data_IF_461529426688
#
_entry.id   IF_461529426688
#
_cell.length_a   1.000
_cell.length_b   1.000
_cell.length_c   1.000
_cell.angle_alpha   90.00
_cell.angle_beta   90.00
_cell.angle_gamma   90.00
#
_symmetry.space_group_name_H-M   'P 1'
#
loop_
_entity.id
_entity.type
_entity.pdbx_description
1 polymer ?
#
# COMPACT_ATOMS: atom_id res chain seq x y z
N UNK A 1 6.38 1.53 -10.98
CA UNK A 1 6.14 0.54 -10.60
C UNK A 1 5.55 -0.24 -12.03
N UNK A 2 6.48 -1.57 -11.46
CA UNK A 2 6.15 -2.69 -12.36
C UNK A 2 4.95 -3.36 -12.14
N UNK A 3 4.14 -3.35 -13.01
CA UNK A 3 2.44 -3.65 -13.38
C UNK A 3 2.50 -5.12 -12.68
N UNK A 4 1.55 -5.82 -12.06
CA UNK A 4 1.36 -6.77 -11.63
C UNK A 4 0.10 -7.57 -12.53
N UNK A 5 0.75 -8.38 -13.09
CA UNK A 5 -0.27 -9.26 -14.28
C UNK A 5 -0.40 -10.51 -13.43
N UNK A 6 -1.80 -10.84 -14.02
CA UNK A 6 -2.09 -12.59 -14.18
C UNK A 6 -1.00 -13.73 -14.64
N UNK A 7 -0.73 -14.41 -13.71
CA UNK A 7 0.09 -15.38 -14.16
C UNK A 7 -0.48 -16.95 -14.62
N UNK A 8 -0.76 -17.60 -15.94
CA UNK A 8 -1.83 -18.66 -16.08
C UNK A 8 -3.24 -18.25 -15.72
N UNK A 9 -3.32 -17.39 -16.50
CA UNK A 9 -4.66 -16.01 -15.78
C UNK A 9 -5.29 -16.01 -14.80
N UNK A 10 -4.63 -16.28 -13.59
CA UNK A 10 -4.61 -15.93 -12.44
C UNK A 10 -3.70 -15.07 -11.48
N UNK A 11 -4.25 -13.53 -10.84
CA UNK A 11 -3.64 -13.72 -9.85
C UNK A 11 -2.70 -14.12 -8.71
N UNK A 12 -1.78 -13.88 -8.54
CA UNK A 12 -1.22 -14.95 -6.83
C UNK A 12 -0.58 -14.00 -6.23
N UNK A 13 -1.18 -14.49 -4.79
CA UNK A 13 -0.58 -13.61 -3.61
C UNK A 13 0.84 -13.60 -3.69
N UNK A 14 1.30 -12.06 -3.38
CA UNK A 14 3.06 -12.42 -2.85
C UNK A 14 3.46 -13.30 -1.75
N UNK A 15 4.44 -13.57 -1.43
CA UNK A 15 5.24 -14.61 -0.26
C UNK A 15 5.43 -12.93 0.44
N UNK A 16 5.47 -13.33 1.78
CA UNK A 16 5.87 -12.44 2.87
C UNK A 16 7.50 -12.86 3.05
N UNK A 17 8.66 -11.99 3.48
CA UNK A 17 9.66 -12.29 3.25
C UNK A 17 10.11 -12.46 4.42
N UNK A 18 9.18 -11.72 5.43
CA UNK A 18 8.80 -12.29 6.97
C UNK A 18 7.62 -12.92 7.66
N UNK A 19 7.83 -13.46 9.01
CA UNK A 19 6.56 -13.81 9.82
C UNK A 19 6.22 -13.04 10.61
N UNK A 20 6.75 -11.64 11.12
CA UNK A 20 6.50 -10.64 11.70
C UNK A 20 7.53 -9.47 11.49
N UNK A 21 6.98 -8.36 11.99
CA UNK A 21 7.87 -6.96 11.94
C UNK A 21 8.07 -6.82 13.29
N UNK A 22 8.60 -7.66 13.89
CA UNK A 22 9.30 -6.78 15.19
C UNK A 22 8.17 -6.58 16.66
N UNK A 23 8.10 -5.22 17.03
CA UNK A 23 7.74 -5.25 17.95
C UNK A 23 6.46 -4.24 17.22
N UNK A 24 6.57 -3.82 15.93
CA UNK A 24 5.64 -3.00 14.96
C UNK A 24 3.91 -4.09 14.43
N UNK A 25 4.43 -4.89 14.05
CA UNK A 25 3.19 -5.55 13.25
C UNK A 25 3.86 -7.32 13.66
N UNK A 26 2.87 -7.59 14.43
CA UNK A 26 2.81 -9.02 15.02
C UNK A 26 2.53 -10.50 14.49
N UNK A 27 3.09 -11.46 14.16
CA UNK A 27 3.11 -12.42 13.36
C UNK A 27 1.29 -13.14 13.19
N UNK A 28 0.52 -12.48 14.35
CA UNK A 28 -1.38 -12.88 14.31
C UNK A 28 -1.69 -11.76 13.41
N UNK A 29 -1.14 -10.51 13.48
CA UNK A 29 -1.65 -9.44 12.77
C UNK A 29 -1.37 -10.04 11.25
N UNK A 30 -0.23 -9.88 10.97
CA UNK A 30 -0.16 -10.60 9.54
C UNK A 30 -0.56 -11.94 9.05
N UNK A 31 -0.71 -12.96 10.02
CA UNK A 31 -1.72 -13.78 9.83
C UNK A 31 -3.27 -13.52 9.07
N UNK A 32 -3.95 -12.72 9.61
CA UNK A 32 -5.31 -12.28 9.42
C UNK A 32 -4.98 -11.52 8.10
N UNK A 33 -3.93 -10.28 8.03
CA UNK A 33 -4.10 -9.44 6.94
C UNK A 33 -3.94 -9.18 6.10
N UNK A 34 -2.74 -10.55 5.71
CA UNK A 34 -1.93 -11.09 4.62
C UNK A 34 -2.93 -12.46 4.63
N UNK A 35 -2.73 -13.33 5.03
CA UNK A 35 -3.26 -14.84 5.12
C UNK A 35 -4.57 -15.02 5.00
N UNK A 36 -5.31 -13.91 5.33
CA UNK A 36 -6.99 -14.03 5.18
C UNK A 36 -7.40 -12.58 4.27
N UNK A 37 -7.06 -11.42 5.05
CA UNK A 37 -7.87 -10.28 3.56
C UNK A 37 -7.05 -10.64 2.37
N UNK A 38 -5.79 -10.21 2.80
CA UNK A 38 -5.35 -10.48 1.04
C UNK A 38 -5.75 -11.40 0.12
N UNK A 39 -5.73 -12.71 1.00
CA UNK A 39 -6.24 -14.27 0.31
C UNK A 39 -7.43 -13.96 -0.71
N UNK A 40 -8.20 -13.41 0.94
CA UNK A 40 -9.47 -13.01 0.32
C UNK A 40 -9.95 -12.25 -1.03
N UNK A 41 -9.08 -11.38 -1.25
CA UNK A 41 -9.13 -10.16 -2.33
C UNK A 41 -8.72 -10.86 -3.56
N UNK A 42 -7.35 -11.46 -3.48
CA UNK A 42 -7.02 -12.27 -4.34
C UNK A 42 -8.02 -13.55 -5.36
N UNK A 43 -8.55 -14.00 -4.12
CA UNK A 43 -9.51 -15.31 -4.61
C UNK A 43 -10.57 -14.82 -5.20
N UNK A 44 -11.00 -14.01 -4.81
CA UNK A 44 -12.40 -12.87 -5.10
C UNK A 44 -12.08 -12.40 -6.56
N UNK A 45 -11.45 -11.81 -7.00
CA UNK A 45 -11.04 -11.24 -8.26
C UNK A 45 -10.66 -12.20 -9.30
N UNK A 46 -9.78 -12.91 -8.68
CA UNK A 46 -9.38 -14.64 -9.97
C UNK A 46 -11.05 -15.23 -10.06
N UNK A 47 -12.05 -14.90 -8.76
CA UNK A 47 -13.48 -15.63 -9.37
C UNK A 47 -14.00 -14.78 -10.30
N UNK A 48 -14.10 -13.47 -9.80
CA UNK A 48 -14.50 -12.48 -11.24
C UNK A 48 -14.22 -11.68 -12.61
N UNK A 49 -12.72 -12.38 -12.78
CA UNK A 49 -12.52 -12.50 -14.46
C UNK A 49 -12.62 -13.13 -15.31
N UNK A 50 -13.14 -14.33 -14.89
CA UNK A 50 -13.81 -14.64 -16.48
C UNK A 50 -14.63 -14.33 -17.05
N UNK A 51 -15.09 -13.75 -17.81
CA UNK A 51 -16.17 -13.34 -18.75
C UNK A 51 -16.43 -11.66 -18.57
N UNK A 52 -15.16 -11.25 -17.96
CA UNK A 52 -15.08 -10.01 -17.03
C UNK A 52 -15.08 -9.06 -18.48
N UNK A 53 -14.04 -9.30 -19.40
CA UNK A 53 -13.26 -8.70 -20.43
C UNK A 53 -11.97 -7.98 -19.31
N UNK A 54 -11.71 -8.56 -19.02
CA UNK A 54 -10.26 -8.15 -18.24
C UNK A 54 -9.59 -9.39 -18.01
N UNK A 55 -9.92 -10.45 -18.57
CA UNK A 55 -8.65 -11.60 -19.04
C UNK A 55 -7.51 -11.02 -19.10
N UNK A 56 -6.25 -11.46 -18.61
CA UNK A 56 -4.97 -11.22 -18.68
C UNK A 56 -4.37 -9.55 -18.96
N UNK A 57 -5.46 -8.99 -18.52
CA UNK A 57 -4.72 -7.61 -17.94
C UNK A 57 -4.21 -7.28 -16.68
N UNK A 58 -3.24 -6.33 -16.83
CA UNK A 58 -2.74 -6.10 -15.74
C UNK A 58 -3.41 -5.57 -14.64
N UNK A 59 -2.64 -5.20 -13.00
CA UNK A 59 -3.40 -4.98 -12.51
C UNK A 59 -4.49 -3.61 -12.73
N UNK A 60 -3.20 -3.27 -13.03
CA UNK A 60 -3.33 -1.38 -12.89
C UNK A 60 -4.59 -1.13 -13.74
N UNK A 61 -4.46 -1.86 -15.03
CA UNK A 61 -5.63 -1.47 -16.16
C UNK A 61 -6.96 -1.97 -15.25
N UNK A 62 -7.27 -3.34 -14.89
CA UNK A 62 -8.22 -3.27 -13.90
C UNK A 62 -8.43 -2.35 -12.66
N UNK A 63 -7.74 -1.49 -12.19
CA UNK A 63 -8.02 -0.50 -11.31
C UNK A 63 -8.21 0.52 -12.05
N UNK A 64 -7.88 0.94 -13.12
CA UNK A 64 -8.63 2.33 -13.82
C UNK A 64 -9.65 1.96 -14.61
N UNK A 65 -10.19 1.15 -14.81
CA UNK A 65 -11.29 0.70 -15.58
C UNK A 65 -12.35 0.07 -14.92
N UNK A 66 -12.16 -1.30 -14.11
CA UNK A 66 -13.10 -1.24 -13.34
C UNK A 66 -14.26 -0.68 -12.24
N UNK A 67 -15.66 -1.62 -12.28
CA UNK A 67 -15.74 -0.94 -11.14
C UNK A 67 -17.00 -1.50 -10.32
N UNK A 68 -17.86 -1.46 -9.10
CA UNK A 68 -17.79 -2.24 -8.07
C UNK A 68 -17.54 -3.25 -7.50
N UNK A 69 -17.64 -4.71 -7.40
CA UNK A 69 -16.67 -5.53 -6.76
C UNK A 69 -15.74 -6.04 -7.53
N UNK A 70 -15.34 -5.20 -8.63
CA UNK A 70 -14.16 -6.22 -9.34
C UNK A 70 -12.95 -5.06 -9.02
N UNK A 71 -13.48 -3.84 -9.29
CA UNK A 71 -12.60 -2.53 -8.81
C UNK A 71 -12.06 -2.78 -7.35
N UNK A 72 -13.43 -3.21 -6.73
CA UNK A 72 -13.10 -3.39 -5.10
C UNK A 72 -11.65 -4.29 -4.64
N UNK A 73 -12.19 -5.37 -5.43
CA UNK A 73 -11.06 -6.79 -5.01
C UNK A 73 -9.35 -6.06 -6.24
N UNK A 74 -9.62 -5.71 -7.42
CA UNK A 74 -8.29 -5.34 -7.93
C UNK A 74 -7.93 -4.21 -6.94
N UNK A 75 -8.10 -2.95 -6.67
CA UNK A 75 -7.66 -1.87 -5.64
C UNK A 75 -6.90 -2.27 -4.69
N UNK A 76 -8.12 -3.52 -3.76
CA UNK A 76 -7.00 -3.89 -2.48
C UNK A 76 -6.10 -5.31 -2.75
N UNK A 77 -5.94 -5.90 -3.96
CA UNK A 77 -5.06 -6.44 -3.89
C UNK A 77 -3.97 -5.35 -4.20
N UNK A 78 -4.01 -4.44 -5.07
CA UNK A 78 -2.51 -3.56 -5.40
C UNK A 78 -2.05 -2.78 -4.25
N UNK A 79 -3.37 -2.20 -3.26
CA UNK A 79 -2.84 -1.86 -1.97
C UNK A 79 -1.65 -2.38 -1.03
N UNK A 80 -2.58 -3.73 -1.27
CA UNK A 80 -2.08 -4.83 -0.02
C UNK A 80 -0.45 -5.23 -0.78
N UNK A 81 -0.74 -5.61 -2.03
CA UNK A 81 0.74 -5.86 -2.00
C UNK A 81 1.73 -4.98 -2.27
N UNK A 82 1.08 -3.56 -2.25
CA UNK A 82 2.40 -2.54 -2.17
C UNK A 82 2.79 -2.16 -0.32
N UNK A 83 1.89 -2.56 0.42
CA UNK A 83 1.93 -1.89 1.52
C UNK A 83 2.96 -3.54 2.38
N UNK A 84 2.58 -4.82 1.67
CA UNK A 84 3.38 -5.74 2.02
C UNK A 84 5.31 -5.79 1.73
N UNK A 85 4.98 -5.34 0.43
CA UNK A 85 6.29 -5.17 -0.56
C UNK A 85 7.23 -4.07 0.68
N UNK A 86 6.94 -3.06 0.76
CA UNK A 86 7.54 -2.24 1.51
C UNK A 86 8.30 -2.40 2.91
N UNK A 87 8.02 -3.68 3.39
CA UNK A 87 8.57 -3.66 4.68
C UNK A 87 9.88 -4.46 4.87
N UNK A 88 10.39 -4.33 5.86
CA UNK A 88 11.60 -5.39 6.25
C UNK A 88 12.61 -4.99 7.65
N UNK A 89 12.64 -6.10 8.39
CA UNK A 89 13.70 -6.20 9.32
C UNK A 89 14.69 -5.40 9.12
N UNK A 90 14.92 -5.61 8.11
CA UNK A 90 16.63 -5.15 7.70
C UNK A 90 16.32 -3.97 7.34
N UNK A 91 15.60 -3.00 7.43
CA UNK A 91 14.93 -1.70 6.58
C UNK A 91 16.29 -1.19 5.69
N UNK A 92 16.60 -0.44 4.48
CA UNK A 92 17.45 0.38 3.89
C UNK A 92 16.94 1.79 4.33
N UNK A 93 17.81 2.66 4.91
CA UNK A 93 17.84 4.01 4.69
C UNK A 93 17.16 4.96 3.04
N UNK A 94 16.42 5.79 3.15
CA UNK A 94 16.22 6.57 2.19
C UNK A 94 18.08 6.99 1.68
N UNK A 95 17.53 6.79 -0.23
CA UNK A 95 19.17 7.60 -0.41
C UNK A 95 19.23 9.04 -0.70
N UNK A 96 20.04 9.55 -0.84
CA UNK A 96 20.16 10.54 -1.18
C UNK A 96 19.58 11.38 -2.08
N UNK A 97 18.93 10.57 -3.19
CA UNK A 97 18.19 10.94 -4.34
C UNK A 97 16.71 11.06 -3.89
N UNK A 98 16.18 10.39 -3.20
CA UNK A 98 14.86 10.05 -2.23
C UNK A 98 14.65 11.23 -1.32
N UNK A 99 15.63 11.66 -0.45
CA UNK A 99 15.79 12.43 0.58
C UNK A 99 15.45 13.63 -0.41
N UNK A 100 16.51 14.12 -1.15
CA UNK A 100 16.60 15.44 -1.88
C UNK A 100 15.17 15.68 -2.63
N UNK A 101 14.68 14.76 -3.02
CA UNK A 101 13.01 14.92 -3.35
C UNK A 101 12.31 14.95 -2.40
N UNK A 102 12.24 14.72 -0.97
CA UNK A 102 11.46 14.69 0.37
C UNK A 102 11.62 15.88 0.87
N UNK A 103 12.97 16.37 0.79
CA UNK A 103 13.17 17.85 1.55
C UNK A 103 12.75 19.11 0.32
N UNK A 104 12.79 18.53 -1.07
CA UNK A 104 12.70 20.51 -1.90
C UNK A 104 10.82 20.07 -1.94
N UNK A 105 10.17 19.16 -1.73
CA UNK A 105 8.53 19.06 -1.82
C UNK A 105 7.74 18.93 -0.31
N UNK A 106 9.02 18.74 0.92
CA UNK A 106 8.10 18.74 2.13
C UNK A 106 8.85 19.62 3.06
N UNK A 107 9.88 19.69 2.65
CA UNK A 107 11.36 20.65 3.26
C UNK A 107 12.56 20.01 4.60
N UNK A 108 11.49 18.70 4.86
CA UNK A 108 12.22 17.90 5.43
C UNK A 108 11.70 16.21 5.56
N UNK A 109 12.46 15.00 5.91
CA UNK A 109 12.25 14.01 6.39
C UNK A 109 11.00 14.33 7.68
N UNK A 110 11.47 15.13 8.57
CA UNK A 110 10.30 14.77 9.49
C UNK A 110 9.11 15.47 9.21
N UNK A 111 9.42 16.79 8.60
CA UNK A 111 8.27 17.55 8.13
C UNK A 111 7.16 16.30 7.18
N UNK A 112 7.97 15.66 6.67
CA UNK A 112 6.91 14.73 5.51
C UNK A 112 6.48 13.06 6.58
N UNK A 113 7.21 13.30 7.14
CA UNK A 113 6.63 12.26 8.14
C UNK A 113 5.31 12.21 9.21
N UNK A 114 5.50 13.80 9.46
CA UNK A 114 4.37 13.83 10.59
C UNK A 114 3.21 14.51 9.57
N UNK A 115 3.37 15.04 8.32
CA UNK A 115 2.04 15.25 7.60
C UNK A 115 1.47 13.97 6.66
N UNK A 116 2.46 12.64 6.64
CA UNK A 116 1.48 11.59 5.94
C UNK A 116 0.96 10.59 7.54
N UNK A 117 1.58 11.16 8.88
CA UNK A 117 0.92 10.48 9.85
C UNK A 117 -0.34 11.30 10.13
N UNK A 118 -0.18 12.30 9.78
CA UNK A 118 -1.50 13.63 10.29
C UNK A 118 -2.54 13.01 9.01
N UNK A 119 -2.34 13.23 7.85
CA UNK A 119 -3.30 12.30 6.87
C UNK A 119 -4.00 11.16 7.22
N UNK A 120 -2.65 10.06 7.45
CA UNK A 120 -3.18 8.67 8.16
C UNK A 120 -4.45 8.76 9.24
N UNK A 121 -4.36 9.41 10.12
CA UNK A 121 -4.34 9.50 11.30
C UNK A 121 -6.17 10.21 11.10
N UNK A 122 -6.38 11.29 10.43
CA UNK A 122 -7.35 11.75 9.97
C UNK A 122 -8.25 11.29 9.26
N UNK A 123 -7.98 10.51 8.55
CA UNK A 123 -8.63 10.02 7.25
C UNK A 123 -9.67 9.00 8.53
N UNK A 124 -11.00 9.58 8.27
CA UNK A 124 -12.15 8.88 8.37
C UNK A 124 -12.75 7.94 8.01
N UNK A 125 -13.01 6.72 9.17
CA UNK A 125 -12.83 5.19 8.54
C UNK A 125 -11.85 4.37 7.67
N UNK A 126 -11.98 3.87 7.05
CA UNK A 126 -11.04 3.15 6.42
C UNK A 126 -10.72 3.53 5.34
N UNK A 127 -9.24 2.93 4.53
CA UNK A 127 -8.56 3.11 3.70
C UNK A 127 -6.84 3.41 3.83
N UNK A 128 -6.80 4.80 3.18
CA UNK A 128 -5.26 4.33 3.14
C UNK A 128 -4.59 5.89 2.85
N UNK A 129 -2.96 6.07 3.42
CA UNK A 129 -2.19 6.82 3.24
C UNK A 129 -1.51 6.88 2.38
N UNK A 130 -1.26 7.55 1.00
CA UNK A 130 -0.25 7.33 0.59
C UNK A 130 0.98 7.98 0.10
N UNK A 131 2.24 8.10 -0.43
CA UNK A 131 3.12 8.98 -1.29
C UNK A 131 3.03 8.47 -2.23
N UNK A 132 2.93 9.75 -3.47
CA UNK A 132 2.87 9.40 -4.94
C UNK A 132 3.62 10.52 -5.29
N UNK A 133 4.10 10.22 -6.91
CA UNK A 133 4.63 11.20 -7.66
C UNK A 133 3.49 11.51 -8.76
N UNK A 134 3.35 12.88 -9.01
CA UNK A 134 2.50 13.37 -9.85
C UNK A 134 3.18 13.33 -11.08
N UNK A 135 2.73 13.92 -12.23
CA UNK A 135 2.81 14.20 -13.85
C UNK A 135 4.00 14.85 -13.75
N UNK A 136 4.16 16.08 -12.87
CA UNK A 136 5.47 17.05 -12.94
C UNK A 136 6.54 16.41 -12.07
N UNK A 137 6.71 15.54 -11.69
CA UNK A 137 7.57 15.02 -10.79
C UNK A 137 7.80 14.91 -9.45
N UNK A 138 6.48 15.81 -8.91
CA UNK A 138 6.34 16.67 -7.79
C UNK A 138 6.08 15.12 -6.68
N UNK A 139 6.42 15.20 -5.28
CA UNK A 139 5.76 14.32 -4.10
C UNK A 139 4.18 14.84 -3.96
N UNK A 140 3.54 13.76 -3.54
CA UNK A 140 2.63 14.22 -3.23
C UNK A 140 1.78 13.10 -2.05
N UNK A 141 1.21 13.70 -1.06
CA UNK A 141 0.24 12.70 -0.06
C UNK A 141 -1.11 12.98 0.00
N UNK A 142 -1.62 12.13 -0.38
CA UNK A 142 -3.08 12.04 -0.65
C UNK A 142 -3.87 10.67 0.28
N UNK A 143 -4.92 10.86 0.70
CA UNK A 143 -5.88 9.85 1.38
C UNK A 143 -6.98 9.65 0.51
N UNK A 144 -6.96 8.09 0.66
CA UNK A 144 -8.04 7.32 -0.42
C UNK A 144 -8.85 6.25 0.18
N UNK A 145 -10.17 6.39 -0.12
CA UNK A 145 -11.18 5.76 0.96
C UNK A 145 -10.96 4.06 0.84
N UNK A 146 -11.62 3.13 1.27
CA UNK A 146 -11.41 2.16 1.03
C UNK A 146 -10.84 1.20 0.20
N UNK A 147 -11.49 0.85 -1.04
CA UNK A 147 -10.25 0.50 -1.90
C UNK A 147 -9.70 0.91 -3.00
N UNK A 148 -10.04 2.47 -3.28
CA UNK A 148 -9.23 3.83 -4.22
C UNK A 148 -7.78 3.70 -3.65
N UNK A 149 -7.33 4.23 -4.50
CA UNK A 149 -5.51 4.53 -4.33
C UNK A 149 -5.31 5.17 -5.45
N UNK A 150 -4.17 5.68 -5.78
CA UNK A 150 -3.49 7.45 -6.57
C UNK A 150 -3.57 6.71 -8.05
N UNK A 151 -3.34 5.60 -8.67
CA UNK A 151 -3.55 4.79 -9.96
C UNK A 151 -4.95 5.31 -10.68
N UNK A 152 -5.95 5.84 -10.03
CA UNK A 152 -7.49 6.24 -10.59
C UNK A 152 -7.18 7.38 -10.87
N UNK A 153 -6.07 8.02 -10.13
CA UNK A 153 -6.17 9.83 -10.25
C UNK A 153 -4.62 10.20 -11.35
N UNK A 154 -4.39 9.28 -11.90
CA UNK A 154 -3.05 9.29 -12.55
C UNK A 154 -1.67 9.23 -12.07
N UNK A 155 -1.85 9.94 -10.54
CA UNK A 155 -0.51 9.66 -9.66
C UNK A 155 -0.11 7.97 -9.66
N UNK A 156 1.58 8.30 -9.36
CA UNK A 156 2.57 6.96 -9.22
C UNK A 156 2.41 6.93 -7.81
N UNK A 157 1.89 5.60 -6.97
CA UNK A 157 2.58 5.46 -5.28
C UNK A 157 3.74 5.14 -5.20
N UNK A 158 4.11 5.45 -4.57
CA UNK A 158 5.59 4.76 -4.29
C UNK A 158 5.57 3.84 -2.59
N UNK A 159 4.61 4.69 -1.90
CA UNK A 159 4.75 4.11 -0.19
C UNK A 159 2.61 4.59 0.07
N UNK A 160 3.12 3.44 1.04
CA UNK A 160 1.29 3.47 1.57
C UNK A 160 1.43 2.92 2.94
N UNK A 161 0.45 3.42 3.75
CA UNK A 161 -0.01 2.77 4.87
C UNK A 161 -1.53 2.38 5.08
N UNK A 162 -1.70 1.38 5.64
CA UNK A 162 -3.19 0.75 5.88
C UNK A 162 -4.12 1.68 6.97
N UNK A 163 -4.62 2.42 7.00
CA UNK A 163 -5.66 2.55 8.37
C UNK A 163 -6.73 2.28 8.11
N UNK A 164 -7.26 0.92 7.37
CA UNK A 164 -8.51 0.06 8.04
C UNK A 164 -8.19 -0.66 9.65
N UNK A 165 -8.94 -0.86 10.05
CA UNK A 165 -8.42 -1.24 11.69
C UNK A 165 -8.15 -2.90 11.83
N UNK A 166 -8.23 -3.36 10.76
CA UNK A 166 -7.68 -5.09 10.78
C UNK A 166 -6.37 -4.85 10.33
N UNK A 167 -5.61 -3.80 9.91
CA UNK A 167 -4.30 -3.65 9.87
C UNK A 167 -3.42 -3.65 11.20
N UNK A 168 -4.45 -3.12 12.82
CA UNK A 168 -3.78 -2.73 13.46
C UNK A 168 -4.45 -2.82 14.80
N UNK A 169 -5.61 -3.39 14.63
CA UNK A 169 -6.41 -3.41 15.59
C UNK A 169 -5.83 -4.28 16.81
N UNK A 170 -5.25 -5.26 16.46
CA UNK A 170 -5.03 -6.27 17.59
C UNK A 170 -3.74 -6.30 18.36
N UNK A 171 -2.89 -5.08 17.56
CA UNK A 171 -1.59 -4.78 18.36
C UNK A 171 -1.93 -3.20 19.30
N UNK A 172 -2.41 -2.48 18.39
CA UNK A 172 -2.81 -1.06 18.78
C UNK A 172 -4.14 -0.64 19.18
N UNK A 173 -4.98 -1.48 18.83
CA UNK A 173 -6.87 -1.43 19.25
C UNK A 173 -6.87 0.11 18.84
N UNK A 174 -7.30 0.88 20.02
CA UNK A 174 -7.81 2.55 18.98
C UNK A 174 -6.41 3.29 18.90
N UNK A 175 -5.17 3.32 18.72
CA UNK A 175 -4.34 3.92 19.02
C UNK A 175 -3.35 4.02 17.54
N UNK A 176 -4.69 4.11 16.44
CA UNK A 176 -4.26 4.38 15.10
C UNK A 176 -2.51 5.47 15.17
N UNK A 177 -2.61 6.38 15.71
CA UNK A 177 -1.33 7.24 15.59
C UNK A 177 0.01 6.80 15.81
N UNK A 178 0.05 5.68 16.88
CA UNK A 178 0.80 4.96 17.41
C UNK A 178 1.60 3.72 16.53
N UNK A 179 0.44 3.12 15.73
CA UNK A 179 0.18 2.57 14.76
C UNK A 179 1.44 3.36 13.37
N UNK A 180 1.02 4.43 13.06
CA UNK A 180 1.18 4.93 11.94
C UNK A 180 2.93 4.97 11.98
N UNK A 181 3.60 5.73 13.42
CA UNK A 181 4.41 6.35 14.05
C UNK A 181 5.57 5.03 13.86
N UNK A 182 5.18 3.73 14.28
CA UNK A 182 5.72 2.89 14.13
C UNK A 182 6.31 1.84 12.76
N UNK A 183 5.74 2.47 12.19
CA UNK A 183 5.41 2.09 11.01
C UNK A 183 6.72 2.11 9.93
N UNK A 184 7.54 3.07 10.15
CA UNK A 184 8.71 3.62 10.11
C UNK A 184 9.53 2.89 10.53
N UNK A 185 9.53 2.26 11.10
CA UNK A 185 10.75 1.31 11.27
C UNK A 185 11.34 0.51 10.95
N UNK A 186 10.23 -0.01 10.03
CA UNK A 186 10.09 -1.49 9.34
C UNK A 186 10.15 -1.14 7.44
N UNK A 187 9.74 0.70 7.52
CA UNK A 187 9.87 0.60 5.56
C UNK A 187 11.11 0.45 5.46
N UNK A 188 11.86 -0.35 4.29
CA UNK A 188 12.64 -0.49 3.47
C UNK A 188 12.54 0.82 2.14
N UNK A 189 12.96 1.53 2.73
CA UNK A 189 13.31 2.62 1.40
C UNK A 189 13.84 2.61 0.09
N UNK A 190 14.61 1.48 -0.03
CA UNK A 190 15.39 0.92 -0.95
C UNK A 190 13.75 0.42 -1.82
N UNK A 191 12.89 -0.05 -1.20
CA UNK A 191 11.58 -0.58 -2.28
C UNK A 191 10.90 0.72 -2.83
N UNK A 192 10.44 1.94 -1.67
CA UNK A 192 9.92 3.07 -2.02
C UNK A 192 10.81 4.06 -3.13
N UNK A 193 11.97 3.90 -3.30
CA UNK A 193 12.95 3.96 -4.44
C UNK A 193 12.54 3.51 -5.90
N UNK A 194 12.25 2.51 -5.94
CA UNK A 194 12.56 1.52 -6.87
C UNK A 194 11.43 1.90 -7.79
N UNK A 195 9.99 2.16 -6.79
CA UNK A 195 8.73 3.02 -7.69
C UNK A 195 9.10 4.08 -7.79
N UNK A 196 10.64 4.76 -7.95
CA UNK A 196 10.11 6.16 -8.77
C UNK A 196 10.42 6.34 -10.12
#
# INVERSE_FOLDING_TARGET
>A
MKDITPVNGQFNMMELPYNELGNVISAQTLGFHHGKHLKAYVDNLNKALPGSGFEGKGLTEIVCKAEGGMFNNAGQVLNHTMYFEQFSLSSKPASAKLTALIERDFGSMDSFKKEFEQKGATLFGSGWVWLSVDKDGKLVITQQRNAENPVTMGLRPLLTFDVWEHAYYLDYQNRRADYLAALWQVVDWSVVESRL
#
